data_IF_711347609097
#
_entry.id   IF_711347609097
#
_cell.length_a   1.000
_cell.length_b   1.000
_cell.length_c   1.000
_cell.angle_alpha   90.00
_cell.angle_beta   90.00
_cell.angle_gamma   90.00
#
_symmetry.space_group_name_H-M   'P 1'
#
loop_
_entity.id
_entity.type
_entity.pdbx_description
1 polymer ?
#
# COMPACT_ATOMS: atom_id res chain seq x y z
N UNK A 1 1.31 -24.15 -0.68
CA UNK A 1 0.50 -23.14 -0.29
C UNK A 1 0.14 -21.60 -1.04
N UNK A 2 -0.66 -21.85 -2.02
CA UNK A 2 -0.60 -20.28 -2.99
C UNK A 2 -1.41 -19.24 -2.32
N UNK A 3 -0.93 -17.96 -2.29
CA UNK A 3 -0.98 -17.12 -1.43
C UNK A 3 -1.75 -16.49 -1.92
N UNK A 4 -3.03 -16.04 -1.33
CA UNK A 4 -4.22 -14.92 -2.11
C UNK A 4 -3.65 -13.79 -1.40
N UNK A 5 -3.70 -12.53 -2.44
CA UNK A 5 -3.49 -10.95 -1.91
C UNK A 5 -1.89 -10.50 -1.45
N UNK A 6 -0.79 -10.44 -1.85
CA UNK A 6 -0.18 -9.65 -1.39
C UNK A 6 -0.40 -8.51 -1.97
N UNK A 7 0.45 -7.30 -1.67
CA UNK A 7 0.29 -6.23 -2.16
C UNK A 7 1.10 -5.74 -3.06
N UNK A 8 1.24 -6.82 -3.63
CA UNK A 8 2.35 -6.16 -5.11
C UNK A 8 1.75 -5.00 -5.69
N UNK A 9 0.95 -4.14 -5.27
CA UNK A 9 0.30 -2.94 -5.79
C UNK A 9 1.49 -2.04 -4.94
N UNK A 10 1.48 -2.05 -3.59
CA UNK A 10 2.45 -1.39 -2.97
C UNK A 10 4.27 -1.55 -3.40
N UNK A 11 4.20 -2.65 -3.95
CA UNK A 11 6.03 -2.68 -4.62
C UNK A 11 5.78 -1.75 -5.16
N UNK A 12 4.59 -2.04 -6.85
CA UNK A 12 5.32 -1.59 -7.65
C UNK A 12 5.02 0.64 -7.33
N UNK A 13 4.37 1.11 -6.38
CA UNK A 13 4.48 2.00 -6.02
C UNK A 13 5.71 2.57 -5.32
N UNK A 14 6.20 2.39 -4.41
CA UNK A 14 7.40 1.83 -3.93
C UNK A 14 8.47 2.11 -5.09
N UNK A 15 8.69 1.24 -6.41
CA UNK A 15 9.71 1.72 -7.26
C UNK A 15 9.64 2.75 -8.13
N UNK A 16 8.24 2.89 -8.55
CA UNK A 16 7.62 4.15 -9.20
C UNK A 16 8.33 5.43 -8.25
N UNK A 17 8.22 5.38 -6.82
CA UNK A 17 8.62 6.63 -6.31
C UNK A 17 10.30 6.35 -5.73
N UNK A 18 10.88 5.48 -6.59
CA UNK A 18 12.63 5.58 -6.91
C UNK A 18 12.66 5.15 -5.23
N UNK A 19 12.19 4.18 -4.26
CA UNK A 19 12.57 3.71 -3.27
C UNK A 19 13.09 2.34 -2.77
N UNK A 20 14.05 2.58 -2.14
CA UNK A 20 14.40 1.00 -1.21
C UNK A 20 13.54 0.15 -0.97
N UNK A 21 13.25 -0.55 0.18
CA UNK A 21 12.41 -1.42 1.22
C UNK A 21 13.19 -0.49 2.68
N UNK A 22 14.59 -0.49 2.45
CA UNK A 22 15.57 0.26 3.82
C UNK A 22 14.73 2.00 3.96
N UNK A 23 14.61 2.80 2.78
CA UNK A 23 13.63 3.65 2.91
C UNK A 23 12.86 4.31 3.69
N UNK A 24 11.85 3.43 3.14
CA UNK A 24 10.72 2.86 3.30
C UNK A 24 10.20 2.84 5.20
N UNK A 25 11.04 1.49 5.38
CA UNK A 25 10.96 1.33 6.82
C UNK A 25 11.81 2.47 7.47
N UNK A 26 12.70 2.96 7.21
CA UNK A 26 13.38 4.36 7.81
C UNK A 26 12.05 5.72 7.75
N UNK A 27 11.24 5.78 6.89
CA UNK A 27 10.24 6.60 7.11
C UNK A 27 8.99 6.66 7.36
N UNK A 28 8.66 5.28 7.85
CA UNK A 28 7.78 5.02 8.64
C UNK A 28 7.78 4.10 10.35
N UNK A 29 9.21 4.68 10.77
CA UNK A 29 9.88 3.86 11.93
C UNK A 29 9.52 2.46 12.25
N UNK A 30 10.09 1.74 11.06
CA UNK A 30 9.84 0.17 11.10
C UNK A 30 11.46 -0.71 11.11
N UNK A 31 11.25 -1.79 11.20
CA UNK A 31 12.54 -2.40 10.66
C UNK A 31 12.00 -2.92 9.42
N UNK A 32 13.61 -3.20 8.38
CA UNK A 32 13.34 -3.34 6.97
C UNK A 32 12.97 -4.93 7.32
N UNK A 33 12.97 -5.72 8.24
CA UNK A 33 12.11 -6.91 8.20
C UNK A 33 10.42 -6.82 8.13
N UNK A 34 10.29 -6.20 9.26
CA UNK A 34 8.79 -5.76 9.64
C UNK A 34 8.13 -4.86 7.87
N UNK A 35 8.88 -3.79 7.20
CA UNK A 35 8.43 -3.32 6.15
C UNK A 35 8.23 -4.56 5.30
N UNK A 36 9.00 -5.28 4.96
CA UNK A 36 9.53 -6.40 3.92
C UNK A 36 8.31 -7.41 4.12
N UNK A 37 7.90 -8.00 5.41
CA UNK A 37 7.04 -8.78 6.05
C UNK A 37 5.58 -7.94 5.38
N UNK A 38 5.34 -6.75 5.45
CA UNK A 38 3.92 -5.96 5.26
C UNK A 38 4.15 -5.78 3.71
N UNK A 39 5.42 -5.45 2.81
CA UNK A 39 4.76 -5.49 1.71
C UNK A 39 4.94 -6.48 0.64
N UNK A 40 5.49 -7.73 1.43
CA UNK A 40 5.15 -8.95 0.71
C UNK A 40 3.73 -9.79 1.33
N UNK A 41 2.66 -9.24 1.76
CA UNK A 41 1.14 -9.30 2.26
C UNK A 41 1.17 -10.11 3.78
N UNK A 42 2.42 -10.33 4.40
CA UNK A 42 2.19 -11.05 5.64
C UNK A 42 1.53 -10.75 6.21
N UNK A 43 2.56 -9.37 6.69
CA UNK A 43 1.06 -8.62 7.94
C UNK A 43 0.90 -7.39 7.29
N UNK A 44 -0.24 -6.72 7.69
CA UNK A 44 -1.13 -5.55 7.26
C UNK A 44 0.05 -4.24 7.71
N UNK A 45 0.06 -3.20 6.78
CA UNK A 45 -0.10 -1.66 7.14
C UNK A 45 -1.01 -1.23 7.83
N UNK A 46 -0.53 -1.05 8.76
CA UNK A 46 -1.42 0.11 9.82
C UNK A 46 -1.91 1.36 9.19
N UNK A 47 -3.12 1.99 9.95
CA UNK A 47 -3.81 3.02 9.30
C UNK A 47 -2.66 4.09 8.89
N UNK A 48 -2.31 4.39 10.24
CA UNK A 48 -1.14 5.55 9.94
C UNK A 48 -0.01 5.23 9.33
N UNK A 49 0.49 4.07 9.10
CA UNK A 49 1.31 3.43 7.92
C UNK A 49 0.72 3.72 6.49
N UNK A 50 -0.72 3.53 6.27
CA UNK A 50 -1.18 3.47 4.70
C UNK A 50 -1.07 5.42 4.46
N UNK A 51 -1.32 5.98 5.43
CA UNK A 51 -1.76 7.60 5.63
C UNK A 51 -0.61 8.29 4.96
N UNK A 52 0.38 7.74 6.01
CA UNK A 52 2.00 7.77 5.68
C UNK A 52 2.35 7.67 4.00
N UNK A 53 2.79 6.28 4.01
CA UNK A 53 2.32 5.59 2.66
C UNK A 53 1.98 6.85 1.24
N UNK A 54 0.44 6.74 1.57
CA UNK A 54 -0.55 7.95 0.39
C UNK A 54 0.15 9.24 0.75
N UNK A 55 0.70 9.64 1.77
CA UNK A 55 0.98 11.09 1.41
C UNK A 55 2.72 11.24 0.47
N UNK A 56 3.38 10.50 0.85
CA UNK A 56 4.83 10.20 0.24
C UNK A 56 4.43 10.00 -1.07
N UNK A 57 3.69 9.11 -1.78
CA UNK A 57 3.36 8.60 -2.81
C UNK A 57 2.66 9.64 -3.90
N UNK A 58 1.81 10.37 -2.94
CA UNK A 58 1.24 11.51 -3.58
C UNK A 58 2.32 12.70 -3.99
N UNK A 59 3.33 13.23 -3.34
CA UNK A 59 4.18 14.05 -3.15
C UNK A 59 5.44 13.65 -4.40
N UNK A 60 5.40 11.94 -4.50
CA UNK A 60 6.44 11.45 -5.60
C UNK A 60 5.67 11.19 -7.02
N UNK A 61 4.82 11.02 -6.86
CA UNK A 61 4.36 10.13 -7.89
C UNK A 61 3.25 10.88 -8.95
N UNK A 62 1.58 11.01 -7.98
CA UNK A 62 0.08 11.92 -8.38
C UNK A 62 -0.66 12.04 -6.77
N UNK A 63 -0.97 13.70 -7.51
CA UNK A 63 -1.12 13.68 -6.28
C UNK A 63 -2.67 13.27 -5.75
N UNK A 64 -3.25 12.74 -7.03
CA UNK A 64 -5.16 12.21 -6.67
C UNK A 64 -4.89 10.72 -6.14
N UNK A 65 -3.73 10.19 -6.11
CA UNK A 65 -3.01 8.56 -5.04
C UNK A 65 -4.58 8.75 -4.19
N UNK A 66 -4.79 7.30 -3.88
CA UNK A 66 -5.80 7.42 -2.65
C UNK A 66 -5.25 5.68 -2.38
N UNK A 67 -5.71 6.09 -1.18
CA UNK A 67 -5.49 4.45 -0.14
C UNK A 67 -5.88 3.42 -1.05
N UNK A 68 -7.41 3.18 -1.42
CA UNK A 68 -7.97 2.12 -1.99
C UNK A 68 -6.94 1.62 -3.19
N UNK A 69 -6.21 2.79 -3.79
CA UNK A 69 -5.96 2.34 -5.14
C UNK A 69 -4.17 1.88 -4.67
N UNK A 70 -3.81 2.02 -3.74
CA UNK A 70 -2.51 1.64 -3.31
C UNK A 70 -2.51 0.05 -2.72
N UNK A 71 -3.50 0.12 -1.80
CA UNK A 71 -3.53 -0.96 -0.91
C UNK A 71 -4.93 -2.20 -0.85
N UNK A 72 -5.82 -1.63 -1.58
CA UNK A 72 -6.82 -2.36 -2.38
C UNK A 72 -7.18 -2.89 -3.67
N UNK A 73 -7.51 -4.23 -3.94
CA UNK A 73 -7.80 -4.64 -5.27
C UNK A 73 -8.85 -3.92 -6.00
N UNK A 74 -9.27 -3.76 -7.28
CA UNK A 74 -10.54 -3.30 -7.68
C UNK A 74 -11.52 -4.03 -7.56
N UNK A 75 -11.54 -5.42 -7.29
CA UNK A 75 -12.75 -6.17 -6.65
C UNK A 75 -13.41 -5.74 -5.28
N UNK A 76 -12.62 -4.91 -4.06
CA UNK A 76 -13.52 -3.73 -3.26
C UNK A 76 -14.40 -3.09 -3.96
N UNK A 77 -13.87 -2.45 -4.84
CA UNK A 77 -14.80 -1.00 -6.09
C UNK A 77 -16.08 -1.68 -6.65
N UNK A 78 -16.13 -2.78 -6.66
CA UNK A 78 -17.62 -3.31 -7.66
C UNK A 78 -18.52 -3.21 -5.70
N UNK A 79 -18.12 -4.02 -4.90
CA UNK A 79 -18.78 -3.92 -3.43
C UNK A 79 -19.21 -2.77 -2.85
N UNK A 80 -18.55 -1.89 -2.89
CA UNK A 80 -18.66 -0.62 -2.66
C UNK A 80 -20.34 0.22 -3.49
N UNK A 81 -20.15 -0.28 -5.05
CA UNK A 81 -21.10 0.31 -5.61
C UNK A 81 -22.54 -0.45 -5.90
N UNK A 82 -22.06 -1.46 -5.05
CA UNK A 82 -23.37 -2.44 -5.22
C UNK A 82 -24.05 -1.71 -3.82
N UNK A 83 -24.14 -1.81 -2.74
CA UNK A 83 -24.19 -1.32 -1.40
C UNK A 83 -24.75 0.30 -1.30
N UNK A 84 -23.91 1.39 -2.30
CA UNK A 84 -24.44 2.37 -2.38
C UNK A 84 -25.69 2.32 -3.30
N UNK A 85 -25.55 1.45 -4.19
CA UNK A 85 -27.03 1.30 -5.00
C UNK A 85 -28.62 1.05 -4.70
N UNK A 86 -28.03 0.47 -3.11
CA UNK A 86 -29.41 -0.02 -2.74
C UNK A 86 -29.97 1.11 -1.53
#
# INVERSE_FOLDING_TARGET
MRRVGGYGKVSGFRYMAHMTQKQMAKYLGVTVATYSSKERGINQFNDKEKLEMRTLFRNKIDKNLTIDEIFFDAGYAKIRKEEVAK
#
